data_IF_783513677086
#
_entry.id   IF_783513677086
#
_cell.length_a   1.000
_cell.length_b   1.000
_cell.length_c   1.000
_cell.angle_alpha   90.00
_cell.angle_beta   90.00
_cell.angle_gamma   90.00
#
_symmetry.space_group_name_H-M   'P 1'
#
loop_
_entity.id
_entity.type
_entity.pdbx_description
1 polymer ?
#
# COMPACT_ATOMS: atom_id res chain seq x y z
N UNK A 1 32.46 46.40 27.29
CA UNK A 1 30.70 46.57 26.51
C UNK A 1 30.96 45.31 25.70
N UNK A 2 29.55 44.67 25.59
CA UNK A 2 29.24 43.33 24.94
C UNK A 2 30.94 43.04 23.98
N UNK A 3 31.11 41.74 24.73
CA UNK A 3 31.60 40.17 24.25
C UNK A 3 30.24 39.90 23.63
N UNK A 4 30.13 39.14 22.33
CA UNK A 4 29.33 38.65 21.64
C UNK A 4 29.66 37.45 21.38
N UNK A 5 29.52 36.60 22.40
CA UNK A 5 29.46 35.23 22.63
C UNK A 5 28.27 34.33 21.65
N UNK A 6 29.12 33.86 20.30
CA UNK A 6 28.46 33.26 19.23
C UNK A 6 27.88 31.92 20.11
N UNK A 7 26.88 31.86 19.92
CA UNK A 7 26.54 30.66 20.52
C UNK A 7 26.40 29.54 19.44
N UNK A 8 27.52 28.61 20.05
CA UNK A 8 28.08 27.35 19.54
C UNK A 8 26.59 26.83 19.40
N UNK A 9 26.61 26.30 18.38
CA UNK A 9 25.38 25.17 17.98
C UNK A 9 25.78 23.77 18.30
N UNK A 10 25.02 23.68 19.53
CA UNK A 10 25.51 21.89 20.21
C UNK A 10 25.18 20.83 19.56
N UNK A 11 26.30 20.10 18.86
CA UNK A 11 25.54 19.11 18.10
C UNK A 11 25.14 17.67 18.39
N UNK A 12 24.77 17.76 20.07
CA UNK A 12 24.24 17.20 20.97
C UNK A 12 22.68 17.19 20.63
N UNK A 13 22.45 18.59 20.41
CA UNK A 13 20.42 18.74 20.58
C UNK A 13 19.92 18.33 19.13
N UNK A 14 20.55 18.20 17.76
CA UNK A 14 20.96 17.84 16.90
C UNK A 14 20.49 16.39 16.58
N UNK A 15 20.90 15.55 18.05
CA UNK A 15 20.38 13.97 18.29
C UNK A 15 18.76 13.97 18.05
N UNK A 16 18.32 14.76 18.58
CA UNK A 16 16.71 14.32 18.98
C UNK A 16 15.56 14.97 17.49
N UNK A 17 16.65 15.43 16.29
CA UNK A 17 15.28 16.24 15.51
C UNK A 17 16.01 14.61 14.38
N UNK A 18 17.11 14.58 14.36
CA UNK A 18 17.76 13.76 13.56
C UNK A 18 17.22 12.28 13.84
N UNK A 19 16.19 11.91 14.66
CA UNK A 19 15.79 10.70 15.24
C UNK A 19 14.72 10.08 14.99
N UNK A 20 13.75 11.60 14.76
CA UNK A 20 12.40 11.69 14.34
C UNK A 20 12.15 11.98 12.72
N UNK A 21 13.70 12.10 11.98
CA UNK A 21 13.14 12.03 10.62
C UNK A 21 13.64 10.85 10.12
N UNK A 22 14.03 9.85 10.55
CA UNK A 22 14.29 8.66 10.34
C UNK A 22 13.08 7.88 10.10
N UNK A 23 11.86 8.08 10.81
CA UNK A 23 10.65 7.27 11.14
C UNK A 23 9.87 7.97 10.08
N UNK A 24 8.98 7.09 9.62
CA UNK A 24 7.58 7.19 8.62
C UNK A 24 6.36 7.58 9.30
N UNK A 25 5.71 8.91 8.75
CA UNK A 25 4.98 9.79 9.35
C UNK A 25 3.55 8.85 10.01
N UNK A 26 3.63 7.32 9.47
CA UNK A 26 2.82 6.43 9.78
C UNK A 26 3.13 6.16 11.49
N UNK A 27 4.05 5.83 11.68
CA UNK A 27 4.74 5.31 12.64
C UNK A 27 4.83 6.13 13.59
N UNK A 28 5.38 7.28 13.09
CA UNK A 28 5.28 8.87 13.92
C UNK A 28 3.60 8.68 14.84
N UNK A 29 2.52 8.26 14.18
CA UNK A 29 1.38 9.07 14.38
C UNK A 29 0.89 7.69 15.44
N UNK A 30 1.05 6.46 14.65
CA UNK A 30 0.71 5.23 15.68
C UNK A 30 1.30 5.70 16.98
N UNK A 31 2.55 5.51 17.10
CA UNK A 31 3.44 5.60 18.59
C UNK A 31 2.56 7.00 19.32
N UNK A 32 2.58 8.11 18.46
CA UNK A 32 2.04 9.13 19.54
C UNK A 32 0.78 9.06 20.00
N UNK A 33 -0.40 8.65 19.23
CA UNK A 33 -2.08 7.82 19.65
C UNK A 33 -1.36 6.76 20.53
N UNK A 34 -0.62 5.92 20.69
CA UNK A 34 -0.59 5.16 21.62
C UNK A 34 -0.23 5.18 22.85
N UNK A 35 1.18 6.61 22.82
CA UNK A 35 2.09 6.87 24.27
C UNK A 35 0.39 7.89 25.01
N UNK A 36 -0.41 8.36 23.81
CA UNK A 36 -1.09 9.79 24.53
C UNK A 36 -2.35 8.30 25.17
N UNK A 37 -2.56 7.53 24.56
CA UNK A 37 -3.39 6.36 25.36
C UNK A 37 -3.31 5.92 26.75
N UNK A 38 -1.75 5.55 26.93
CA UNK A 38 -1.40 4.93 27.83
C UNK A 38 -1.48 6.54 29.00
N UNK A 39 -0.84 7.56 28.46
CA UNK A 39 -1.10 8.64 29.94
C UNK A 39 -2.45 8.98 29.94
N UNK A 40 -3.24 8.77 29.40
CA UNK A 40 -4.85 8.92 29.81
C UNK A 40 -5.51 7.64 30.81
N UNK A 41 -4.83 6.60 30.28
CA UNK A 41 -4.97 5.20 31.34
C UNK A 41 -4.48 5.32 32.77
N UNK A 42 -3.48 5.89 32.73
CA UNK A 42 -2.47 6.37 33.68
C UNK A 42 -3.01 7.40 34.27
N UNK A 43 -3.52 8.52 34.18
CA UNK A 43 -4.12 9.52 34.54
C UNK A 43 -5.69 9.05 35.62
N UNK A 44 -6.53 8.24 34.68
CA UNK A 44 -7.81 7.98 34.97
C UNK A 44 -7.10 6.63 36.36
N UNK A 45 -6.46 5.76 36.49
CA UNK A 45 -5.62 5.16 37.56
C UNK A 45 -5.20 5.41 38.47
N UNK A 46 -4.64 6.95 38.39
CA UNK A 46 -4.02 7.59 39.37
C UNK A 46 -2.38 6.76 39.68
N UNK A 47 -1.93 6.51 38.48
CA UNK A 47 -0.65 5.92 38.18
C UNK A 47 0.04 7.27 37.32
N UNK A 48 1.62 7.06 37.70
CA UNK A 48 2.47 7.91 36.72
C UNK A 48 2.55 7.33 35.76
N UNK A 49 2.89 8.18 34.33
CA UNK A 49 2.94 7.55 32.99
C UNK A 49 4.39 7.70 33.11
N UNK A 50 5.31 8.67 33.19
CA UNK A 50 6.44 8.90 32.97
C UNK A 50 7.25 9.25 34.02
N UNK A 51 8.58 8.60 34.59
CA UNK A 51 8.56 7.48 33.72
C UNK A 51 7.82 6.35 34.38
N UNK A 52 7.29 5.49 33.94
CA UNK A 52 6.27 4.31 34.06
C UNK A 52 7.20 3.30 34.56
N UNK A 53 6.17 2.86 35.63
CA UNK A 53 6.82 1.62 36.33
C UNK A 53 6.68 0.36 35.44
N UNK A 54 7.32 -0.65 35.24
CA UNK A 54 7.28 -2.07 34.37
C UNK A 54 5.60 -2.18 34.82
N UNK A 55 5.36 -2.64 35.99
CA UNK A 55 4.00 -3.09 36.44
C UNK A 55 2.77 -2.62 36.13
N UNK A 56 3.20 -0.99 36.06
CA UNK A 56 1.87 0.03 35.46
C UNK A 56 2.15 -0.46 33.74
N UNK A 57 2.92 -0.37 33.09
CA UNK A 57 2.80 -0.99 31.88
C UNK A 57 2.21 -1.99 31.47
N UNK A 58 2.52 -2.98 32.14
CA UNK A 58 2.17 -4.68 32.31
C UNK A 58 0.44 -4.92 32.29
N UNK A 59 0.15 -3.82 33.60
CA UNK A 59 -1.53 -3.55 33.95
C UNK A 59 -2.22 -2.80 32.88
N UNK A 60 -1.71 -2.07 32.40
CA UNK A 60 -2.17 -0.91 31.03
C UNK A 60 -2.38 -2.29 30.08
N UNK A 61 -1.30 -2.64 29.35
CA UNK A 61 -1.50 -3.52 28.67
C UNK A 61 -2.67 -4.95 28.56
N UNK A 62 -2.75 -5.38 29.65
CA UNK A 62 -3.38 -6.32 30.21
C UNK A 62 -4.84 -6.10 30.54
N UNK A 63 -5.45 -5.13 30.71
CA UNK A 63 -6.91 -4.26 30.78
C UNK A 63 -7.04 -3.92 29.48
N UNK A 64 -6.19 -3.42 28.51
CA UNK A 64 -6.39 -2.98 26.68
C UNK A 64 -6.81 -4.02 26.35
N UNK A 65 -6.02 -5.38 26.79
CA UNK A 65 -6.32 -6.78 26.17
C UNK A 65 -7.30 -7.80 27.18
N UNK A 66 -7.93 -7.05 27.74
CA UNK A 66 -9.43 -8.00 28.22
C UNK A 66 -10.19 -8.34 27.10
N UNK A 67 -10.96 -8.98 27.58
CA UNK A 67 -11.68 -9.49 27.03
C UNK A 67 -13.37 -8.42 27.31
N UNK A 68 -13.77 -8.18 26.24
CA UNK A 68 -15.10 -6.84 26.35
C UNK A 68 -16.33 -7.73 26.42
N UNK A 69 -16.45 -8.77 25.77
CA UNK A 69 -17.79 -9.67 25.65
C UNK A 69 -17.04 -11.28 25.00
N UNK A 70 -17.96 -12.21 25.42
CA UNK A 70 -17.88 -13.87 25.31
C UNK A 70 -16.96 -13.69 23.54
N UNK A 71 -15.32 -13.97 24.07
CA UNK A 71 -14.58 -14.16 23.28
C UNK A 71 -14.19 -12.89 22.34
N UNK A 72 -14.87 -11.37 22.62
CA UNK A 72 -14.78 -10.26 21.80
C UNK A 72 -13.51 -9.40 22.20
N UNK A 73 -12.23 -8.88 21.81
CA UNK A 73 -11.59 -8.57 22.33
C UNK A 73 -11.25 -6.58 22.03
N UNK A 74 -11.30 -6.20 22.29
CA UNK A 74 -11.65 -4.78 21.84
C UNK A 74 -10.18 -4.43 20.86
N UNK A 75 -9.11 -4.99 21.02
CA UNK A 75 -7.19 -4.29 20.68
C UNK A 75 -7.31 -5.36 20.24
N UNK A 76 -6.03 -5.90 19.21
CA UNK A 76 -5.68 -6.92 18.63
C UNK A 76 -4.37 -7.49 19.36
N UNK A 77 -3.41 -8.52 19.66
CA UNK A 77 -2.67 -8.50 19.76
C UNK A 77 -1.25 -7.82 19.56
N UNK A 78 -1.14 -7.40 18.06
CA UNK A 78 -0.32 -6.97 17.75
C UNK A 78 -0.83 -5.41 17.79
N UNK A 79 -1.74 -5.05 17.89
CA UNK A 79 -1.89 -3.60 17.89
C UNK A 79 -1.33 -3.48 19.81
N UNK A 80 -1.58 -4.23 20.79
CA UNK A 80 -0.77 -3.95 22.09
C UNK A 80 0.34 -3.65 22.09
N UNK A 81 1.72 -5.07 21.08
CA UNK A 81 2.24 -4.99 21.24
C UNK A 81 3.47 -3.60 20.34
N UNK A 82 2.53 -3.01 19.50
CA UNK A 82 2.76 -1.10 18.89
C UNK A 82 2.82 -0.32 19.65
N UNK A 83 1.81 -0.29 20.95
CA UNK A 83 1.51 -0.11 22.22
C UNK A 83 2.52 0.08 23.15
N UNK A 84 3.45 -1.40 23.38
CA UNK A 84 4.62 -1.13 24.30
C UNK A 84 5.55 -0.77 23.38
N UNK A 85 6.02 -1.33 22.56
CA UNK A 85 6.88 -0.45 21.63
C UNK A 85 6.90 1.04 21.42
N UNK A 86 5.58 1.51 21.72
CA UNK A 86 5.67 3.04 21.38
C UNK A 86 6.02 3.50 22.83
N UNK A 87 5.67 3.17 24.05
CA UNK A 87 5.77 3.28 25.32
C UNK A 87 7.14 3.24 25.46
N UNK A 88 8.18 2.31 25.19
CA UNK A 88 9.71 2.30 25.48
C UNK A 88 10.00 2.82 24.39
N UNK A 89 9.60 3.42 23.13
CA UNK A 89 10.43 4.53 22.65
C UNK A 89 10.60 6.04 23.11
N UNK A 90 9.15 5.87 23.62
CA UNK A 90 8.65 7.41 24.56
C UNK A 90 10.00 7.74 25.38
N UNK A 91 9.88 6.64 26.19
CA UNK A 91 11.08 6.75 27.26
C UNK A 91 12.44 6.65 27.08
N UNK A 92 12.85 5.68 25.82
CA UNK A 92 13.95 6.16 25.61
C UNK A 92 14.21 7.36 24.25
N UNK A 93 13.30 7.96 24.25
CA UNK A 93 13.38 9.64 23.34
C UNK A 93 13.51 10.35 24.50
N UNK A 94 13.27 10.47 25.76
CA UNK A 94 12.95 11.38 26.86
C UNK A 94 14.43 10.66 27.68
N UNK A 95 15.48 10.18 27.29
CA UNK A 95 16.44 9.53 28.39
C UNK A 95 16.31 9.10 29.75
N UNK A 96 15.08 7.79 29.86
CA UNK A 96 14.46 7.46 30.48
C UNK A 96 14.68 5.88 30.54
N UNK A 97 14.81 5.10 31.59
CA UNK A 97 14.87 3.81 31.52
C UNK A 97 13.52 3.37 30.73
N UNK A 98 14.21 1.95 30.15
CA UNK A 98 13.16 1.14 29.67
C UNK A 98 12.34 0.47 30.68
N UNK A 99 10.09 0.79 30.52
CA UNK A 99 9.76 0.33 31.09
C UNK A 99 9.14 -1.28 30.58
N UNK A 100 9.66 -1.27 29.19
CA UNK A 100 8.77 -2.44 28.63
C UNK A 100 9.80 -3.81 27.88
N UNK A 101 11.02 -3.51 28.82
CA UNK A 101 11.88 -4.50 28.13
C UNK A 101 12.15 -5.55 29.65
N UNK A 102 11.10 -5.49 30.35
CA UNK A 102 10.82 -6.31 31.48
C UNK A 102 10.82 -7.77 31.28
N UNK A 103 10.62 -8.97 32.35
CA UNK A 103 9.84 -10.31 32.17
C UNK A 103 8.51 -9.87 32.76
N UNK A 104 7.70 -9.09 33.16
CA UNK A 104 6.58 -8.69 33.47
C UNK A 104 6.08 -8.39 32.73
N UNK A 105 6.17 -7.67 32.12
CA UNK A 105 5.57 -7.01 30.39
C UNK A 105 5.37 -7.82 29.15
N UNK A 106 6.66 -8.91 29.05
CA UNK A 106 6.63 -9.40 27.99
C UNK A 106 5.82 -10.82 28.64
N UNK A 107 5.35 -11.33 30.02
CA UNK A 107 4.58 -12.24 30.67
C UNK A 107 3.14 -11.72 30.09
N UNK A 108 3.08 -10.48 30.87
CA UNK A 108 1.47 -10.13 30.07
C UNK A 108 0.91 -9.91 28.24
N UNK A 109 1.79 -9.54 27.82
CA UNK A 109 1.83 -9.74 26.32
C UNK A 109 1.39 -10.85 25.82
N UNK A 110 2.44 -12.25 26.32
CA UNK A 110 2.51 -13.59 25.97
C UNK A 110 0.82 -14.45 26.70
N UNK A 111 0.04 -13.97 27.51
CA UNK A 111 -0.64 -14.15 28.21
C UNK A 111 -1.72 -14.03 27.52
N UNK A 112 -1.64 -12.92 27.27
CA UNK A 112 -3.28 -12.21 25.98
C UNK A 112 -3.01 -12.89 24.68
N UNK A 113 -2.19 -12.95 24.17
CA UNK A 113 -1.50 -14.09 23.11
C UNK A 113 -2.18 -15.16 23.03
N UNK A 114 -1.44 -16.08 24.19
CA UNK A 114 -2.49 -17.56 24.88
C UNK A 114 -3.63 -17.41 24.84
N UNK A 115 -4.33 -16.46 25.50
CA UNK A 115 -5.97 -16.48 25.97
C UNK A 115 -6.71 -16.11 24.60
N UNK A 116 -5.94 -15.58 23.69
CA UNK A 116 -7.09 -14.71 22.64
C UNK A 116 -6.89 -16.59 21.60
N UNK A 117 -5.46 -16.77 21.31
CA UNK A 117 -5.35 -18.02 20.93
C UNK A 117 -6.13 -19.40 21.51
N UNK A 118 -6.38 -19.30 22.50
CA UNK A 118 -7.27 -20.12 23.30
C UNK A 118 -8.80 -20.43 23.23
N UNK A 119 -9.41 -18.65 22.44
CA UNK A 119 -10.86 -18.73 22.15
C UNK A 119 -10.90 -18.53 20.62
N UNK A 120 -10.34 -19.38 20.45
CA UNK A 120 -9.91 -19.81 18.71
C UNK A 120 -9.88 -18.15 18.18
N UNK A 121 -9.35 -17.52 18.54
CA UNK A 121 -9.45 -16.25 17.56
C UNK A 121 -7.69 -16.26 16.69
N UNK A 122 -7.65 -16.79 15.58
CA UNK A 122 -6.35 -16.41 15.03
C UNK A 122 -6.49 -14.99 14.41
N UNK A 123 -5.21 -14.55 13.61
CA UNK A 123 -5.83 -13.19 13.30
C UNK A 123 -6.37 -13.73 11.75
N UNK A 124 -7.40 -13.04 11.84
CA UNK A 124 -7.93 -13.34 9.88
C UNK A 124 -7.27 -12.34 9.06
N UNK A 125 -6.56 -13.37 7.98
CA UNK A 125 -5.61 -12.77 7.16
C UNK A 125 -6.49 -12.28 5.96
N UNK A 126 -6.28 -11.42 5.48
CA UNK A 126 -6.89 -10.42 4.53
C UNK A 126 -7.03 -11.85 3.64
N UNK A 127 -7.88 -11.54 2.28
CA UNK A 127 -8.38 -12.27 1.51
C UNK A 127 -7.56 -12.22 0.41
N UNK A 128 -6.78 -13.43 -0.08
CA UNK A 128 -6.11 -13.04 -1.44
C UNK A 128 -6.82 -12.91 -2.78
N UNK A 129 -6.79 -11.90 -3.78
CA UNK A 129 -7.31 -11.38 -4.53
C UNK A 129 -6.26 -12.50 -6.19
N UNK A 130 -6.96 -13.52 -6.56
CA UNK A 130 -6.38 -14.68 -7.17
C UNK A 130 -5.96 -14.02 -8.66
N UNK A 131 -5.81 -14.90 -9.84
CA UNK A 131 -5.71 -14.16 -11.16
C UNK A 131 -7.34 -14.39 -11.64
N UNK A 132 -7.85 -15.26 -11.32
CA UNK A 132 -9.58 -15.23 -11.65
C UNK A 132 -10.51 -14.04 -11.33
N UNK A 133 -10.06 -13.79 -9.98
CA UNK A 133 -10.79 -12.38 -9.06
C UNK A 133 -10.51 -10.94 -9.77
N UNK A 134 -9.04 -11.17 -10.81
CA UNK A 134 -8.38 -10.12 -10.96
C UNK A 134 -8.86 -9.70 -12.42
N UNK A 135 -8.77 -11.14 -12.97
CA UNK A 135 -9.89 -11.09 -14.37
C UNK A 135 -11.36 -10.69 -13.89
N UNK A 136 -11.74 -11.22 -13.60
CA UNK A 136 -13.78 -10.52 -12.78
C UNK A 136 -13.49 -9.17 -12.76
N UNK A 137 -12.30 -8.70 -11.61
CA UNK A 137 -12.75 -7.17 -11.44
C UNK A 137 -12.33 -6.53 -12.86
N UNK A 138 -11.66 -6.78 -13.24
CA UNK A 138 -11.43 -5.93 -14.57
C UNK A 138 -12.41 -5.95 -15.89
N UNK A 139 -13.01 -7.15 -15.68
CA UNK A 139 -14.70 -7.14 -16.46
C UNK A 139 -15.45 -6.66 -16.05
N UNK A 140 -15.80 -6.59 -14.76
CA UNK A 140 -17.17 -5.88 -14.05
C UNK A 140 -16.58 -4.29 -14.32
N UNK A 141 -15.26 -3.77 -14.33
CA UNK A 141 -14.80 -2.59 -14.59
C UNK A 141 -14.84 -1.69 -15.48
N UNK A 142 -14.49 -2.72 -16.55
CA UNK A 142 -15.01 -2.50 -18.10
C UNK A 142 -16.27 -2.58 -18.43
N UNK A 143 -17.08 -3.19 -18.45
CA UNK A 143 -18.34 -3.14 -18.32
C UNK A 143 -19.24 -2.43 -17.78
N UNK A 144 -18.71 -1.56 -16.63
CA UNK A 144 -19.24 -0.80 -15.64
C UNK A 144 -19.05 0.91 -16.93
N UNK A 145 -17.68 0.75 -16.99
CA UNK A 145 -17.07 1.81 -17.78
C UNK A 145 -18.15 2.09 -19.09
N UNK A 146 -18.21 0.96 -19.89
CA UNK A 146 -19.00 1.53 -21.16
C UNK A 146 -20.47 1.39 -20.85
N UNK A 147 -21.22 1.40 -20.36
CA UNK A 147 -22.03 1.36 -19.60
C UNK A 147 -22.26 2.70 -18.72
N UNK A 148 -21.40 3.64 -18.75
CA UNK A 148 -21.16 5.05 -17.58
C UNK A 148 -21.04 6.05 -18.60
N UNK A 149 -20.60 7.01 -17.94
CA UNK A 149 -20.11 8.25 -18.69
C UNK A 149 -18.54 8.26 -18.19
N UNK A 150 -17.72 9.68 -19.73
CA UNK A 150 -16.66 9.86 -19.00
C UNK A 150 -16.20 9.69 -17.89
N UNK A 151 -16.60 9.69 -16.87
CA UNK A 151 -15.80 10.16 -15.32
C UNK A 151 -16.07 8.35 -14.74
N UNK A 152 -17.02 7.42 -14.86
CA UNK A 152 -16.79 6.04 -15.15
C UNK A 152 -15.84 5.54 -15.68
N UNK A 153 -15.43 6.03 -17.18
CA UNK A 153 -14.13 5.38 -17.53
C UNK A 153 -13.32 6.28 -17.35
N UNK A 154 -12.78 7.55 -17.01
CA UNK A 154 -11.57 7.62 -15.95
C UNK A 154 -11.43 6.98 -14.74
N UNK A 155 -12.25 6.80 -13.71
CA UNK A 155 -12.37 5.66 -12.79
C UNK A 155 -11.74 4.40 -13.03
N UNK A 156 -12.58 4.13 -14.05
CA UNK A 156 -12.07 2.15 -15.00
C UNK A 156 -10.50 2.34 -15.28
N UNK A 157 -10.15 3.33 -15.96
CA UNK A 157 -8.79 3.36 -16.36
C UNK A 157 -7.67 3.57 -15.15
N UNK A 158 -7.97 4.68 -14.30
CA UNK A 158 -7.33 4.17 -12.91
C UNK A 158 -7.52 2.60 -11.98
N UNK A 159 -8.54 2.32 -11.84
CA UNK A 159 -8.53 1.28 -10.90
C UNK A 159 -8.11 -0.06 -11.55
N UNK A 160 -8.26 -0.14 -13.14
CA UNK A 160 -7.80 -1.37 -14.08
C UNK A 160 -6.50 -1.03 -13.95
N UNK A 161 -5.63 -0.41 -14.18
CA UNK A 161 -4.30 -0.10 -14.01
C UNK A 161 -3.65 -0.11 -12.56
N UNK A 162 -3.99 0.35 -11.58
CA UNK A 162 -4.07 0.33 -10.40
C UNK A 162 -3.80 -1.23 -9.86
N UNK A 163 -4.91 -2.01 -10.45
CA UNK A 163 -5.31 -3.32 -9.24
C UNK A 163 -3.82 -4.18 -10.26
N UNK A 164 -4.11 -3.87 -11.55
CA UNK A 164 -3.41 -5.04 -12.30
C UNK A 164 -1.44 -4.65 -12.68
N UNK A 165 -1.46 -3.24 -11.97
CA UNK A 165 0.26 -3.06 -12.41
C UNK A 165 0.56 -3.80 -10.10
N UNK A 166 -0.64 -3.44 -9.62
CA UNK A 166 -0.69 -4.01 -7.75
C UNK A 166 -0.21 -5.57 -7.32
N UNK A 167 -1.01 -6.11 -8.35
CA UNK A 167 -1.00 -7.42 -8.82
C UNK A 167 0.00 -7.94 -9.21
N UNK A 168 1.03 -7.58 -10.20
CA UNK A 168 2.05 -7.92 -10.83
C UNK A 168 3.26 -7.27 -10.45
N UNK A 169 3.48 -6.14 -9.85
CA UNK A 169 4.50 -5.68 -8.80
C UNK A 169 4.47 -6.59 -7.73
N UNK A 170 3.78 -6.98 -7.50
CA UNK A 170 3.83 -7.62 -6.07
C UNK A 170 4.01 -6.69 -4.52
N UNK A 171 3.91 -5.42 -4.83
CA UNK A 171 4.55 -4.54 -4.17
C UNK A 171 3.33 -4.23 -3.07
N UNK A 172 4.09 -3.34 -1.62
CA UNK A 172 2.90 -3.01 -1.01
C UNK A 172 2.31 -1.67 -1.51
N UNK A 173 1.08 -1.91 -1.13
CA UNK A 173 0.35 -0.50 -0.93
C UNK A 173 1.12 0.98 -1.24
N UNK A 174 1.99 1.06 -0.47
CA UNK A 174 2.24 2.56 -0.24
C UNK A 174 3.34 2.51 -0.99
N UNK A 175 4.12 1.33 -1.41
CA UNK A 175 5.51 1.89 -2.11
C UNK A 175 4.90 1.80 -3.81
N UNK A 176 3.31 1.20 -3.97
CA UNK A 176 2.62 1.43 -4.91
C UNK A 176 1.92 2.67 -5.16
N UNK A 177 1.05 3.35 -4.17
CA UNK A 177 1.19 4.80 -3.99
C UNK A 177 2.09 5.67 -4.38
N UNK A 178 3.61 5.91 -3.78
CA UNK A 178 4.62 6.35 -4.00
C UNK A 178 5.12 6.22 -5.37
N UNK A 179 4.75 5.78 -6.09
CA UNK A 179 5.33 5.82 -7.60
C UNK A 179 4.92 7.37 -8.27
N UNK A 180 6.48 7.82 -8.78
CA UNK A 180 6.57 8.85 -9.44
C UNK A 180 6.56 8.49 -11.13
N UNK A 181 6.17 9.46 -12.24
CA UNK A 181 6.58 9.04 -13.81
C UNK A 181 8.43 8.92 -14.00
N UNK A 182 9.29 9.24 -13.27
CA UNK A 182 10.38 9.17 -13.39
C UNK A 182 10.79 7.93 -12.16
N UNK A 183 10.12 7.09 -11.78
CA UNK A 183 10.32 5.92 -11.66
C UNK A 183 10.05 4.71 -12.48
N UNK A 184 9.61 5.46 -13.33
CA UNK A 184 8.88 4.20 -14.38
C UNK A 184 10.26 4.34 -15.91
N UNK A 185 10.06 2.51 -16.25
CA UNK A 185 11.39 2.98 -16.99
C UNK A 185 11.04 1.74 -18.40
N UNK A 186 10.87 1.98 -19.67
CA UNK A 186 10.96 0.57 -20.58
C UNK A 186 12.73 -0.04 -20.81
N UNK A 187 12.66 -1.43 -20.10
CA UNK A 187 14.00 -2.09 -20.87
C UNK A 187 13.81 -3.10 -21.49
N UNK A 188 14.48 -3.33 -22.22
CA UNK A 188 14.91 -4.54 -23.50
C UNK A 188 15.71 -5.21 -22.67
N UNK A 189 15.90 -6.43 -22.84
CA UNK A 189 16.94 -7.93 -22.95
C UNK A 189 18.21 -7.17 -23.35
N UNK A 190 18.89 -7.32 -23.31
CA UNK A 190 20.49 -7.27 -23.68
C UNK A 190 20.77 -8.36 -24.89
N UNK A 191 20.35 -9.51 -24.19
CA UNK A 191 20.33 -11.17 -25.14
C UNK A 191 19.72 -11.34 -26.20
N UNK A 192 19.87 -10.64 -26.82
CA UNK A 192 18.95 -10.66 -28.43
C UNK A 192 17.70 -11.22 -28.29
N UNK A 193 16.86 -11.21 -27.15
CA UNK A 193 15.42 -11.61 -27.58
C UNK A 193 14.13 -10.97 -27.44
N UNK A 194 14.55 -9.10 -28.05
CA UNK A 194 14.12 -8.12 -28.24
C UNK A 194 12.87 -8.43 -27.10
N UNK A 195 12.86 -8.85 -25.85
CA UNK A 195 11.40 -8.86 -25.40
C UNK A 195 11.89 -7.50 -24.11
N UNK A 196 10.70 -7.00 -24.11
CA UNK A 196 10.79 -5.52 -23.71
C UNK A 196 9.78 -6.05 -22.13
N UNK A 197 9.97 -5.23 -20.76
CA UNK A 197 9.12 -4.86 -19.94
C UNK A 197 9.09 -2.87 -19.10
N UNK A 198 8.21 -3.14 -18.38
CA UNK A 198 8.38 -1.98 -17.54
C UNK A 198 8.56 -1.96 -16.38
N UNK A 199 10.29 -1.37 -16.14
CA UNK A 199 10.60 -1.27 -14.68
C UNK A 199 10.53 -0.21 -13.81
N UNK A 200 10.02 -0.36 -12.80
CA UNK A 200 9.17 0.21 -11.70
C UNK A 200 9.76 0.44 -10.50
N UNK A 201 10.60 1.61 -10.64
CA UNK A 201 11.83 1.90 -9.53
C UNK A 201 10.91 1.97 -8.50
N UNK A 202 11.42 0.89 -7.04
CA UNK A 202 10.69 1.58 -5.70
C UNK A 202 11.80 2.20 -4.84
N UNK A 203 11.67 3.12 -4.63
CA UNK A 203 11.92 4.58 -3.62
C UNK A 203 12.11 3.56 -2.46
N UNK A 204 13.05 4.14 -1.35
CA UNK A 204 13.33 3.25 -0.14
C UNK A 204 12.03 2.88 0.80
N UNK A 205 11.53 2.01 1.08
CA UNK A 205 10.90 1.46 1.73
C UNK A 205 10.65 1.15 3.77
N UNK A 206 9.86 1.38 4.20
CA UNK A 206 9.90 1.31 5.73
C UNK A 206 10.83 0.33 6.21
N UNK A 207 11.32 -1.13 5.04
CA UNK A 207 11.93 -2.22 5.34
C UNK A 207 13.87 -1.93 4.69
N UNK A 208 13.71 -0.48 4.07
CA UNK A 208 14.78 -0.96 3.34
C UNK A 208 14.45 0.80 3.10
N UNK A 209 15.74 1.49 3.85
CA UNK A 209 15.68 3.13 3.31
C UNK A 209 16.87 3.34 2.90
N UNK A 210 17.84 2.55 2.52
CA UNK A 210 18.90 3.03 1.44
C UNK A 210 19.23 2.12 0.01
N UNK A 211 17.99 0.77 0.02
CA UNK A 211 18.52 0.17 -1.04
C UNK A 211 17.57 0.42 -1.97
N UNK A 212 17.16 0.79 -3.21
CA UNK A 212 16.45 1.07 -4.59
C UNK A 212 16.06 -0.64 -5.07
N UNK A 213 15.11 -0.81 -4.52
CA UNK A 213 14.19 -2.22 -5.12
C UNK A 213 13.95 -2.07 -6.89
N UNK A 214 13.50 -3.06 -7.45
CA UNK A 214 12.83 -2.79 -8.74
C UNK A 214 11.61 -3.84 -8.79
N UNK A 215 10.38 -3.17 -9.16
CA UNK A 215 9.42 -4.49 -9.81
C UNK A 215 9.59 -4.40 -11.21
N UNK A 216 9.23 -5.57 -11.91
CA UNK A 216 9.16 -5.38 -13.30
C UNK A 216 8.03 -5.53 -13.68
N UNK A 217 7.14 -5.13 -14.48
CA UNK A 217 6.06 -5.28 -14.87
C UNK A 217 6.00 -5.69 -16.67
N UNK A 218 5.81 -7.35 -16.91
CA UNK A 218 6.14 -8.19 -18.01
C UNK A 218 4.64 -7.93 -18.88
N UNK A 219 4.62 -8.23 -20.26
CA UNK A 219 3.25 -8.26 -20.73
C UNK A 219 2.94 -9.09 -20.47
N UNK A 220 1.55 -9.17 -20.95
CA UNK A 220 0.32 -10.55 -20.09
C UNK A 220 0.41 -10.69 -21.76
N UNK A 221 -0.14 -12.07 -22.02
CA UNK A 221 -0.88 -12.49 -23.28
C UNK A 221 -2.14 -11.94 -23.93
N UNK A 222 -2.97 -11.82 -23.08
CA UNK A 222 -4.30 -10.77 -22.82
C UNK A 222 -3.50 -9.23 -22.74
N UNK A 223 -4.20 -8.39 -23.31
CA UNK A 223 -4.08 -6.98 -23.18
C UNK A 223 -5.38 -6.40 -22.54
N UNK A 224 -6.21 -6.82 -21.83
CA UNK A 224 -7.19 -6.37 -21.16
C UNK A 224 -7.10 -6.22 -19.56
N UNK A 225 -5.61 -7.51 -19.68
CA UNK A 225 -5.07 -8.02 -17.91
C UNK A 225 -3.83 -7.67 -18.37
N UNK A 226 -3.10 -6.96 -19.17
CA UNK A 226 -1.68 -6.68 -19.11
C UNK A 226 -1.53 -5.22 -18.82
N UNK A 227 -0.52 -4.99 -17.99
CA UNK A 227 0.25 -4.41 -16.96
C UNK A 227 0.52 -3.29 -17.66
N UNK A 228 1.20 -3.34 -18.73
CA UNK A 228 1.73 -2.25 -19.64
C UNK A 228 0.79 -1.35 -19.92
N UNK A 229 0.12 -2.23 -21.10
CA UNK A 229 -0.95 -1.41 -21.51
C UNK A 229 -2.02 -0.85 -20.68
N UNK A 230 -2.80 -1.43 -19.75
CA UNK A 230 -3.26 -1.09 -18.58
C UNK A 230 -2.75 0.23 -17.64
N UNK A 231 -1.21 0.65 -17.71
CA UNK A 231 -0.62 1.59 -16.84
C UNK A 231 -0.56 3.03 -18.08
N UNK A 232 -0.31 2.75 -19.35
CA UNK A 232 -0.36 3.04 -20.23
C UNK A 232 -1.26 4.33 -20.63
N UNK A 233 -2.70 3.62 -20.42
CA UNK A 233 -3.61 4.57 -20.12
C UNK A 233 -3.84 5.51 -19.25
N UNK A 234 -3.86 5.22 -17.60
CA UNK A 234 -3.79 5.33 -17.34
C UNK A 234 -2.56 6.87 -17.20
N UNK A 235 -1.94 6.63 -17.67
CA UNK A 235 -0.29 7.32 -18.01
C UNK A 235 -0.68 8.42 -19.17
N UNK A 236 -1.72 7.88 -20.28
CA UNK A 236 -2.18 9.01 -21.11
C UNK A 236 -3.12 9.94 -20.65
N UNK A 237 -4.15 9.36 -19.70
CA UNK A 237 -4.91 10.51 -18.73
C UNK A 237 -4.61 11.48 -18.34
N UNK A 238 -3.65 11.25 -17.43
CA UNK A 238 -2.90 12.29 -16.46
C UNK A 238 -1.77 12.79 -17.01
N UNK A 239 -1.25 12.80 -18.28
CA UNK A 239 -0.55 13.10 -18.89
C UNK A 239 -1.16 14.17 -20.17
N UNK A 240 -2.19 13.97 -20.07
CA UNK A 240 -3.18 14.83 -21.10
C UNK A 240 -3.59 15.97 -20.28
N UNK A 241 -4.23 15.39 -19.29
CA UNK A 241 -4.74 16.01 -18.33
C UNK A 241 -3.75 17.65 -17.81
N UNK A 242 -2.83 16.95 -17.83
CA UNK A 242 -1.85 17.79 -16.76
C UNK A 242 -1.46 19.00 -17.91
N UNK A 243 -0.81 18.48 -19.53
CA UNK A 243 -0.83 19.33 -20.05
C UNK A 243 -1.35 20.06 -20.78
N UNK A 244 -3.11 19.74 -21.00
CA UNK A 244 -4.02 20.89 -21.13
C UNK A 244 -4.14 22.05 -19.84
N UNK A 245 -4.19 21.36 -19.30
CA UNK A 245 -4.71 22.42 -17.45
C UNK A 245 -2.81 23.63 -17.88
N UNK A 246 -1.99 23.32 -18.35
CA UNK A 246 -0.47 24.09 -18.44
C UNK A 246 -0.64 24.82 -19.41
N UNK A 247 -1.31 24.13 -20.85
CA UNK A 247 -1.10 24.85 -22.13
C UNK A 247 -1.89 25.70 -22.03
N UNK A 248 -3.50 25.79 -21.31
CA UNK A 248 -4.31 26.78 -21.30
C UNK A 248 -3.75 28.18 -20.27
N UNK A 249 -3.26 27.37 -19.03
CA UNK A 249 -2.57 28.60 -17.88
C UNK A 249 -1.32 29.15 -18.87
N UNK A 250 -0.66 28.69 -19.53
CA UNK A 250 0.66 29.44 -20.33
C UNK A 250 0.30 30.59 -21.43
N UNK A 251 -0.90 30.43 -21.91
CA UNK A 251 -2.36 31.01 -22.54
C UNK A 251 -2.69 32.15 -21.51
N UNK A 252 -2.99 32.48 -20.37
CA UNK A 252 -3.63 33.30 -19.40
C UNK A 252 -4.96 32.91 -19.52
N UNK A 253 -5.04 31.85 -19.64
CA UNK A 253 -6.88 31.19 -19.43
C UNK A 253 -7.21 31.34 -18.06
N UNK A 254 -8.16 31.65 -17.32
CA UNK A 254 -8.96 31.34 -15.91
C UNK A 254 -8.69 30.19 -16.10
N UNK A 255 -9.18 29.92 -14.96
CA UNK A 255 -8.83 28.58 -14.02
C UNK A 255 -10.02 27.54 -14.35
N UNK A 256 -11.32 28.18 -14.09
CA UNK A 256 -12.45 27.34 -14.97
C UNK A 256 -12.30 26.65 -16.60
N UNK A 257 -11.63 27.73 -17.68
CA UNK A 257 -11.51 27.79 -19.03
C UNK A 257 -10.42 26.26 -18.95
N UNK A 258 -9.24 26.36 -17.81
CA UNK A 258 -8.48 25.60 -17.88
C UNK A 258 -8.78 24.12 -17.93
N UNK A 259 -9.49 23.95 -16.42
CA UNK A 259 -10.74 22.73 -16.17
C UNK A 259 -11.72 22.28 -17.66
N UNK A 260 -11.61 23.36 -18.02
CA UNK A 260 -12.91 23.04 -19.06
C UNK A 260 -12.38 22.42 -20.31
N UNK A 261 -11.18 23.04 -20.99
CA UNK A 261 -10.65 22.65 -21.80
C UNK A 261 -9.14 21.38 -21.06
N UNK A 262 -9.15 21.01 -20.35
CA UNK A 262 -8.50 19.51 -19.89
C UNK A 262 -9.85 18.28 -19.92
N UNK A 263 -11.09 18.85 -19.45
CA UNK A 263 -12.36 17.81 -19.74
C UNK A 263 -11.80 17.40 -21.02
N UNK A 264 -12.08 18.36 -22.08
CA UNK A 264 -12.68 18.39 -23.36
C UNK A 264 -11.60 17.00 -23.88
N UNK A 265 -10.60 17.39 -23.70
CA UNK A 265 -8.74 16.76 -23.96
C UNK A 265 -8.93 15.28 -23.21
N UNK A 266 -9.41 14.85 -22.23
CA UNK A 266 -9.53 14.14 -21.56
C UNK A 266 -10.61 13.26 -22.00
N UNK A 267 -11.83 13.53 -22.43
CA UNK A 267 -12.94 12.99 -23.24
C UNK A 267 -12.29 12.45 -24.66
N UNK A 268 -11.82 13.25 -25.21
CA UNK A 268 -11.34 12.91 -27.14
C UNK A 268 -10.85 11.93 -26.54
N UNK A 269 -9.58 11.58 -26.00
CA UNK A 269 -8.64 10.53 -25.44
C UNK A 269 -9.43 9.41 -25.03
N UNK A 270 -10.60 9.66 -23.92
CA UNK A 270 -11.35 8.50 -23.93
C UNK A 270 -12.27 7.60 -24.77
N UNK A 271 -12.82 8.63 -25.71
CA UNK A 271 -13.22 8.25 -26.94
C UNK A 271 -12.44 7.23 -27.52
N UNK A 272 -11.70 7.67 -27.86
CA UNK A 272 -10.43 7.17 -28.71
C UNK A 272 -9.62 5.64 -28.03
N UNK A 273 -9.96 5.64 -26.48
CA UNK A 273 -9.75 5.02 -26.04
C UNK A 273 -10.73 3.68 -26.30
N UNK A 274 -12.01 4.03 -26.24
CA UNK A 274 -13.08 3.04 -25.83
C UNK A 274 -13.09 2.33 -27.26
N UNK A 275 -12.95 3.13 -28.46
CA UNK A 275 -13.04 2.48 -29.87
C UNK A 275 -11.79 1.74 -30.48
N UNK A 276 -10.96 1.27 -29.26
CA UNK A 276 -9.87 0.45 -29.86
C UNK A 276 -10.00 -1.32 -29.38
N UNK A 277 -9.97 -1.91 -30.31
CA UNK A 277 -10.08 -3.59 -30.10
C UNK A 277 -9.46 -3.63 -28.85
N UNK A 278 -9.82 -4.42 -27.78
CA UNK A 278 -9.45 -4.10 -26.40
C UNK A 278 -8.35 -5.55 -26.43
N UNK A 279 -8.92 -6.18 -27.35
CA UNK A 279 -7.76 -7.69 -27.60
C UNK A 279 -6.50 -7.23 -28.60
N UNK A 280 -6.70 -6.05 -28.42
CA UNK A 280 -5.32 -5.48 -29.42
C UNK A 280 -4.41 -4.99 -27.88
N UNK A 281 -3.28 -5.45 -28.32
CA UNK A 281 -1.85 -4.81 -27.57
C UNK A 281 -1.47 -3.45 -27.92
N UNK A 282 -1.52 -2.37 -26.83
CA UNK A 282 -0.55 -1.04 -27.24
C UNK A 282 0.47 -0.71 -26.47
N UNK A 283 1.19 -1.81 -26.15
CA UNK A 283 2.61 -2.18 -24.88
C UNK A 283 3.68 -1.44 -25.75
N UNK A 284 3.60 -1.47 -27.39
CA UNK A 284 4.98 -1.30 -28.37
C UNK A 284 4.98 0.32 -28.12
N UNK A 285 4.11 1.13 -27.85
CA UNK A 285 4.16 2.39 -27.64
C UNK A 285 5.08 2.55 -26.36
N UNK A 286 6.01 4.15 -26.44
CA UNK A 286 6.59 4.58 -25.75
C UNK A 286 5.90 5.10 -24.29
N UNK A 287 6.38 5.26 -23.05
CA UNK A 287 5.56 5.57 -21.98
C UNK A 287 5.24 7.27 -22.15
N UNK A 288 4.36 7.62 -21.98
CA UNK A 288 4.12 9.33 -21.94
C UNK A 288 5.26 10.30 -21.03
N UNK A 289 5.65 11.09 -21.93
CA UNK A 289 6.57 11.95 -20.95
C UNK A 289 5.79 12.73 -20.25
N UNK A 290 5.91 12.61 -18.35
CA UNK A 290 5.25 13.89 -18.12
C UNK A 290 6.54 15.17 -17.69
N UNK A 291 6.67 15.93 -17.67
CA UNK A 291 7.41 17.18 -17.40
C UNK A 291 7.77 17.43 -16.42
N UNK A 292 7.09 16.76 -15.26
CA UNK A 292 7.53 16.79 -14.05
C UNK A 292 8.09 15.01 -13.75
N UNK A 293 9.16 14.71 -13.54
CA UNK A 293 9.52 13.20 -13.66
C UNK A 293 9.09 12.99 -11.95
N UNK A 294 9.04 13.86 -11.07
CA UNK A 294 8.54 13.81 -9.76
C UNK A 294 6.52 13.87 -9.71
N UNK A 295 6.14 13.79 -10.56
CA UNK A 295 4.88 13.71 -10.63
C UNK A 295 4.46 12.94 -9.86
N UNK A 296 3.36 12.17 -8.81
CA UNK A 296 3.11 10.99 -8.98
C UNK A 296 2.23 10.28 -10.16
N UNK A 297 1.92 9.03 -10.24
CA UNK A 297 1.43 8.76 -11.27
C UNK A 297 0.02 8.18 -10.73
N UNK A 298 0.03 7.98 -9.19
CA UNK A 298 -1.52 7.71 -9.01
C UNK A 298 -2.01 8.79 -8.61
N UNK A 299 -3.06 9.33 -8.82
CA UNK A 299 -3.82 9.90 -8.29
C UNK A 299 -4.86 10.37 -7.76
N UNK A 300 -5.48 11.01 -6.85
CA UNK A 300 -6.94 10.91 -6.31
C UNK A 300 -7.91 11.59 -7.43
N UNK A 301 -8.94 10.82 -7.24
CA UNK A 301 -10.22 11.75 -8.17
C UNK A 301 -10.95 12.53 -7.48
N UNK A 302 -11.37 13.56 -7.48
CA UNK A 302 -12.11 14.38 -6.87
C UNK A 302 -13.60 13.88 -6.45
N UNK A 303 -14.05 13.76 -4.86
CA UNK A 303 -15.25 13.64 -4.64
C UNK A 303 -16.34 13.80 -5.41
N UNK A 304 -16.61 15.20 -5.56
CA UNK A 304 -17.81 15.63 -6.01
C UNK A 304 -17.72 15.33 -7.82
N UNK A 305 -16.79 15.44 -7.68
CA UNK A 305 -16.94 15.43 -9.90
C UNK A 305 -16.16 14.10 -10.06
N UNK A 306 -15.62 13.04 -9.25
CA UNK A 306 -15.02 11.94 -9.61
C UNK A 306 -13.84 12.18 -10.95
N UNK A 307 -13.71 13.56 -11.39
CA UNK A 307 -12.74 13.94 -11.95
C UNK A 307 -10.98 14.44 -11.23
N UNK A 308 -9.98 14.37 -12.23
CA UNK A 308 -8.91 14.76 -11.41
C UNK A 308 -9.00 16.28 -11.33
N UNK A 309 -8.86 16.56 -10.25
CA UNK A 309 -8.69 18.26 -10.23
C UNK A 309 -6.97 19.26 -10.51
N UNK A 310 -7.35 20.64 -10.57
CA UNK A 310 -7.01 21.61 -11.55
C UNK A 310 -4.80 20.93 -11.07
N UNK A 311 -5.02 20.74 -9.84
CA UNK A 311 -4.13 20.95 -8.92
C UNK A 311 -3.50 19.61 -8.12
N UNK A 312 -3.72 18.57 -9.33
CA UNK A 312 -3.11 17.22 -8.83
C UNK A 312 -1.82 17.30 -8.97
N UNK A 313 -0.82 17.95 -8.12
CA UNK A 313 0.36 17.43 -7.10
C UNK A 313 0.18 16.16 -6.36
N UNK A 314 -1.24 16.55 -5.61
CA UNK A 314 -1.51 15.33 -4.79
C UNK A 314 -1.56 13.48 -4.66
N UNK A 315 -1.11 13.44 -4.49
CA UNK A 315 -1.23 11.62 -5.11
C UNK A 315 -1.84 10.71 -3.92
N UNK A 316 -2.55 9.83 -4.66
CA UNK A 316 -3.51 8.68 -4.15
C UNK A 316 -3.15 8.24 -2.95
N UNK A 317 -3.50 8.36 -1.28
CA UNK A 317 -2.57 7.93 -0.28
C UNK A 317 -3.35 6.29 -0.49
N UNK A 318 -1.69 5.59 -0.07
CA UNK A 318 -1.83 4.18 0.59
C UNK A 318 -3.41 3.47 0.47
N UNK A 319 -3.97 4.23 1.71
CA UNK A 319 -5.09 4.02 2.06
C UNK A 319 -6.71 4.02 1.15
N UNK A 320 -5.97 4.66 0.45
CA UNK A 320 -7.19 4.70 -0.49
C UNK A 320 -7.30 3.68 -1.91
N UNK A 321 -6.02 2.84 -1.67
CA UNK A 321 -6.40 1.15 -2.74
C UNK A 321 -6.79 0.48 -2.01
N UNK A 322 -7.03 -0.17 -0.36
CA UNK A 322 -7.92 -1.42 -0.18
C UNK A 322 -9.69 -0.42 0.21
N UNK A 323 -10.13 0.41 -0.24
CA UNK A 323 -11.17 1.07 -0.42
C UNK A 323 -11.85 0.84 -1.93
N UNK A 324 -10.76 0.91 -2.89
CA UNK A 324 -10.97 1.39 -4.61
C UNK A 324 -10.86 -0.62 -4.52
N UNK A 325 -10.33 -1.64 -3.91
CA UNK A 325 -10.38 -2.60 -3.92
C UNK A 325 -11.60 -3.60 -3.29
N UNK A 326 -12.29 -2.79 -2.60
CA UNK A 326 -13.61 -2.90 -1.77
C UNK A 326 -14.62 -2.97 -2.35
N UNK A 327 -15.12 -1.61 -2.94
CA UNK A 327 -16.02 -0.72 -3.94
C UNK A 327 -15.91 -1.84 -5.45
N UNK A 328 -14.69 -2.30 -5.79
CA UNK A 328 -14.54 -2.92 -7.31
C UNK A 328 -15.25 -4.30 -7.04
N UNK A 329 -14.68 -5.32 -5.86
CA UNK A 329 -15.03 -6.79 -5.58
C UNK A 329 -16.64 -6.48 -5.02
N UNK A 330 -17.04 -5.14 -4.15
CA UNK A 330 -18.76 -5.31 -4.41
C UNK A 330 -19.76 -5.24 -5.79
N UNK A 331 -19.45 -4.01 -6.40
CA UNK A 331 -19.80 -3.96 -8.30
C UNK A 331 -19.21 -5.47 -8.89
N UNK A 332 -18.34 -6.35 -8.23
CA UNK A 332 -18.41 -7.52 -8.57
C UNK A 332 -18.65 -8.40 -8.79
N UNK A 333 -19.83 -7.99 -7.96
CA UNK A 333 -20.85 -9.33 -6.61
C UNK A 333 -20.25 -10.54 -5.82
N UNK A 334 -18.82 -9.74 -5.35
CA UNK A 334 -18.19 -10.87 -4.55
C UNK A 334 -18.91 -10.44 -3.15
N UNK A 335 -18.54 -11.76 -2.47
CA UNK A 335 -19.39 -12.28 -1.10
C UNK A 335 -19.00 -11.15 0.45
N UNK A 336 -19.76 -10.59 0.48
CA UNK A 336 -19.56 -9.34 1.55
C UNK A 336 -18.63 -9.46 3.03
N UNK A 337 -18.20 -10.81 3.67
CA UNK A 337 -17.79 -11.73 4.08
C UNK A 337 -16.21 -11.82 3.44
N UNK A 338 -16.15 -12.00 2.06
CA UNK A 338 -15.04 -11.58 1.43
C UNK A 338 -14.14 -10.39 1.83
N UNK A 339 -15.70 -9.39 0.70
CA UNK A 339 -15.03 -7.78 0.77
C UNK A 339 -14.48 -7.24 2.05
N UNK A 340 -15.13 -7.68 3.23
CA UNK A 340 -14.37 -6.90 4.50
C UNK A 340 -13.16 -7.75 5.38
N UNK A 341 -12.81 -8.82 4.36
CA UNK A 341 -11.07 -9.34 4.56
C UNK A 341 -10.26 -8.41 3.63
N UNK A 342 -11.17 -7.79 2.24
CA UNK A 342 -9.86 -7.19 1.41
C UNK A 342 -9.24 -6.58 2.49
N UNK A 343 -7.99 -6.37 1.77
CA UNK A 343 -6.73 -5.58 2.85
C UNK A 343 -6.42 -4.36 1.72
N UNK A 344 -4.91 -3.62 1.36
CA UNK A 344 -3.48 -3.30 1.26
C UNK A 344 -2.95 -4.07 0.66
N UNK A 345 -3.16 -5.61 1.53
CA UNK A 345 -2.20 -6.51 0.83
C UNK A 345 -2.83 -7.71 0.16
N UNK A 346 -4.01 -7.30 -0.30
CA UNK A 346 -4.67 -8.70 -0.88
C UNK A 346 -4.42 -8.92 -2.61
N UNK A 347 -3.99 -8.01 -2.91
CA UNK A 347 -3.40 -7.58 -4.53
C UNK A 347 -2.00 -8.46 -4.27
N UNK A 348 -1.08 -8.50 -3.39
CA UNK A 348 0.65 -8.98 -3.18
C UNK A 348 0.54 -10.33 -3.11
N UNK A 349 -0.50 -10.89 -1.87
CA UNK A 349 -0.68 -12.01 -1.69
C UNK A 349 -1.13 -12.85 -2.53
N UNK A 350 -2.38 -12.38 -3.36
CA UNK A 350 -3.27 -12.87 -4.39
C UNK A 350 -1.71 -13.04 -5.44
N UNK A 351 -0.86 -12.69 -5.78
CA UNK A 351 0.29 -12.66 -6.96
C UNK A 351 1.18 -13.93 -6.09
N UNK A 352 1.23 -13.77 -4.81
CA UNK A 352 2.58 -14.70 -4.32
C UNK A 352 1.49 -15.90 -3.97
N UNK A 353 0.47 -16.14 -3.91
CA UNK A 353 -0.54 -17.35 -3.46
C UNK A 353 -0.76 -17.98 -5.54
N UNK A 354 -1.18 -16.91 -5.80
CA UNK A 354 -1.37 -17.76 -7.17
C UNK A 354 0.64 -18.34 -7.48
N UNK A 355 1.48 -17.84 -8.06
CA UNK A 355 2.81 -18.05 -8.65
C UNK A 355 3.02 -19.17 -7.69
N UNK A 356 2.45 -19.08 -6.60
CA UNK A 356 3.29 -20.74 -6.01
C UNK A 356 2.30 -21.76 -6.01
N UNK A 357 0.70 -21.90 -6.57
CA UNK A 357 0.17 -22.65 -7.15
C UNK A 357 0.73 -23.31 -8.62
N UNK A 358 1.17 -21.91 -9.53
CA UNK A 358 1.88 -22.54 -10.52
C UNK A 358 3.14 -22.62 -10.53
N UNK A 359 3.35 -23.63 -9.39
CA UNK A 359 4.98 -23.77 -9.25
C UNK A 359 5.96 -23.24 -9.59
N UNK A 360 5.92 -21.87 -9.29
CA UNK A 360 7.56 -20.56 -9.69
C UNK A 360 8.36 -20.65 -8.33
N UNK A 361 9.24 -21.01 -8.52
CA UNK A 361 10.50 -20.66 -7.25
C UNK A 361 9.94 -19.70 -6.89
N UNK A 362 10.31 -20.16 -5.01
CA UNK A 362 10.05 -19.19 -3.93
C UNK A 362 11.21 -17.99 -4.23
N UNK A 363 12.14 -18.44 -4.91
CA UNK A 363 13.43 -17.26 -5.24
C UNK A 363 12.84 -16.24 -6.02
N UNK A 364 12.33 -16.63 -7.70
CA UNK A 364 11.33 -15.61 -8.08
C UNK A 364 10.50 -14.95 -7.87
N UNK A 365 9.70 -15.76 -6.44
CA UNK A 365 8.46 -15.02 -6.15
C UNK A 365 9.23 -13.72 -5.27
N UNK A 366 10.17 -14.36 -4.65
CA UNK A 366 10.90 -13.01 -3.43
C UNK A 366 11.38 -11.90 -4.78
N UNK A 367 12.36 -12.31 -4.89
CA UNK A 367 12.66 -11.21 -6.57
C UNK A 367 11.58 -10.41 -6.49
N UNK A 368 10.33 -10.86 -7.20
CA UNK A 368 9.14 -10.12 -7.73
C UNK A 368 8.56 -9.61 -6.23
N UNK A 369 8.40 -9.98 -5.64
CA UNK A 369 7.93 -9.16 -4.40
C UNK A 369 8.94 -8.41 -2.97
N UNK A 370 9.83 -8.24 -3.71
CA UNK A 370 11.03 -7.92 -2.49
C UNK A 370 11.14 -8.17 -1.26
N UNK A 371 10.24 -9.88 -0.98
CA UNK A 371 10.48 -10.07 0.45
C UNK A 371 12.01 -10.03 0.51
N UNK A 372 12.68 -10.15 1.64
CA UNK A 372 13.89 -10.54 2.16
C UNK A 372 14.64 -12.04 2.62
N UNK A 373 13.28 -12.99 2.62
CA UNK A 373 13.35 -14.18 3.41
C UNK A 373 12.61 -15.15 2.63
N UNK A 374 12.84 -16.52 2.16
CA UNK A 374 11.75 -17.00 1.64
C UNK A 374 10.81 -17.72 2.73
N UNK A 375 11.37 -17.80 3.58
CA UNK A 375 10.29 -18.41 4.61
C UNK A 375 8.98 -17.58 4.98
N UNK A 376 9.46 -16.30 5.10
CA UNK A 376 8.17 -15.25 4.73
C UNK A 376 7.10 -15.27 3.50
N UNK A 377 7.43 -15.68 2.53
CA UNK A 377 6.63 -16.15 1.36
C UNK A 377 6.10 -17.96 1.35
N UNK A 378 6.71 -18.45 2.10
CA UNK A 378 6.62 -19.74 3.00
C UNK A 378 5.03 -20.12 3.55
N UNK A 379 4.91 -18.77 4.18
CA UNK A 379 3.91 -18.57 5.21
C UNK A 379 2.28 -18.46 4.38
N UNK A 380 2.76 -18.29 3.27
CA UNK A 380 1.19 -18.19 2.42
C UNK A 380 0.75 -19.40 1.62
N UNK A 381 1.43 -20.58 2.07
CA UNK A 381 0.33 -22.06 1.86
C UNK A 381 0.18 -21.97 3.15
N UNK A 382 -0.03 -22.44 4.65
CA UNK A 382 -0.82 -22.25 5.83
C UNK A 382 -2.18 -21.76 5.40
N UNK A 383 -2.26 -20.88 4.56
CA UNK A 383 -4.13 -20.61 4.59
C UNK A 383 -4.75 -21.28 3.24
N UNK A 384 -4.10 -21.89 2.76
CA UNK A 384 -5.22 -22.73 1.51
C UNK A 384 -3.91 -23.76 1.25
N UNK A 385 -4.17 -25.36 2.05
CA UNK A 385 -2.80 -26.33 1.55
C UNK A 385 -3.63 -26.69 0.24
N UNK A 386 -2.92 -26.37 -0.75
CA UNK A 386 -3.37 -26.75 -2.37
C UNK A 386 -3.24 -28.77 -1.78
N UNK A 387 -4.46 -29.50 -2.33
CA UNK A 387 -4.36 -30.72 -1.69
C UNK A 387 -3.83 -30.96 -3.17
N UNK A 388 -3.25 -30.59 -4.27
CA UNK A 388 -2.45 -31.36 -5.29
C UNK A 388 -0.66 -31.59 -4.82
N UNK A 389 -0.25 -30.56 -3.77
CA UNK A 389 1.22 -31.26 -2.75
C UNK A 389 0.46 -31.42 -1.89
N UNK A 390 -0.31 -32.39 -1.27
CA UNK A 390 -0.23 -32.91 0.57
C UNK A 390 0.73 -34.36 -0.01
N UNK A 391 1.55 -33.88 0.83
CA UNK A 391 2.74 -35.22 1.18
C UNK A 391 2.32 -36.92 1.32
N UNK A 392 0.36 -36.32 2.26
CA UNK A 392 -0.19 -38.06 1.83
C UNK A 392 -0.55 -38.10 0.59
N UNK A 393 -0.53 -37.92 -0.77
CA UNK A 393 -0.88 -38.11 -1.75
C UNK A 393 0.19 -38.63 -2.45
N UNK A 394 1.21 -38.30 -2.16
CA UNK A 394 2.64 -38.99 -2.42
C UNK A 394 3.01 -40.13 -1.66
N UNK A 395 2.34 -40.44 -0.36
CA UNK A 395 2.46 -41.86 0.21
C UNK A 395 1.28 -42.41 -0.89
N UNK A 396 1.66 -43.52 -0.95
CA UNK A 396 0.72 -44.82 -1.86
C UNK A 396 0.20 -45.67 -0.74
N UNK A 397 -0.75 -44.47 0.09
CA UNK A 397 -1.75 -45.26 1.07
C UNK A 397 -2.85 -45.60 0.79
#
# INVERSE_FOLDING_TARGET
>A
MADDGAAADDPVSDRHASRQEVRSPHTTRAYRSAVHRFETWCAEQGYRSSPADPEVVAAFLAAAGAECDAGIYRYSASTLSVWAAAIRRDHLDADLPDPVSTPVVRTALRSMAKRRSAAGQVPERADALLADDLRALVDSISARAAAGDWKAHIAACRDIALIVVGFCSARRRSEIAAIQFGDLRIVSDEAGSKEQWITMRIRGSRTSLTSVAYAQLPRSRDSRYCPWCRLLDWLMVVTVHDNTIRTAKDHGEPEDQQVRAARRSVIRLLDNLSDRDPQLHHCDRELPVHRRATAPVWRALAKSTRYLPADTGHPLTDQTIPLILKKRCQEAGFDSARIARISGHSLRSGFITQARADGIASEDIKRQSGHKRTDTVDHYYDSAPSYHKNAANQLQL
#
